data_IF_321431790747
#
_entry.id   IF_321431790747
#
_cell.length_a   1.000
_cell.length_b   1.000
_cell.length_c   1.000
_cell.angle_alpha   90.00
_cell.angle_beta   90.00
_cell.angle_gamma   90.00
#
_symmetry.space_group_name_H-M   'P 1'
#
loop_
_entity.id
_entity.type
_entity.pdbx_description
1 polymer ?
#
# COMPACT_ATOMS: atom_id res chain seq x y z
N UNK A 1 14.17 -3.78 16.63
CA UNK A 1 13.11 -3.26 15.81
C UNK A 1 12.32 -2.52 16.51
N UNK A 2 11.61 -1.75 16.13
CA UNK A 2 10.38 -0.87 16.60
C UNK A 2 9.34 -0.30 15.76
N UNK A 3 7.90 -0.63 16.67
CA UNK A 3 7.00 -0.88 15.62
C UNK A 3 6.57 0.73 16.12
N UNK A 4 6.05 1.34 15.18
CA UNK A 4 5.54 2.73 15.02
C UNK A 4 3.92 2.45 14.85
N UNK A 5 2.62 3.10 15.01
CA UNK A 5 1.45 2.90 14.67
C UNK A 5 1.42 4.40 14.30
N UNK A 6 0.90 5.09 13.37
CA UNK A 6 0.32 5.86 13.04
C UNK A 6 -1.28 6.19 11.92
N UNK A 7 -1.90 7.07 13.20
CA UNK A 7 -3.26 7.22 12.66
C UNK A 7 -3.63 8.93 12.67
N UNK A 8 -4.03 9.64 11.34
CA UNK A 8 -4.73 11.20 11.91
C UNK A 8 -5.88 11.43 11.86
N UNK A 9 -6.57 12.34 12.35
CA UNK A 9 -7.78 12.38 12.65
C UNK A 9 -8.70 12.91 11.66
N UNK A 10 -8.40 12.98 10.22
CA UNK A 10 -8.95 13.07 9.35
C UNK A 10 -8.80 11.91 8.05
N UNK A 11 -7.92 11.48 8.44
CA UNK A 11 -7.33 10.18 7.41
C UNK A 11 -7.56 8.86 8.32
N UNK A 12 -8.82 8.11 7.83
CA UNK A 12 -9.00 6.49 8.34
C UNK A 12 -7.65 5.50 7.92
N UNK A 13 -6.73 6.05 7.44
CA UNK A 13 -5.58 4.85 6.99
C UNK A 13 -4.82 4.87 8.48
N UNK A 14 -4.96 3.17 8.14
CA UNK A 14 -4.05 3.07 9.47
C UNK A 14 -2.60 2.86 8.63
N UNK A 15 -1.62 2.51 9.86
CA UNK A 15 0.27 2.71 9.67
C UNK A 15 0.64 1.69 10.29
N UNK A 16 0.92 0.81 10.19
CA UNK A 16 2.18 -0.26 11.02
C UNK A 16 3.39 0.09 10.48
N UNK A 17 4.51 0.41 10.96
CA UNK A 17 5.90 0.15 10.24
C UNK A 17 6.48 -0.01 11.44
N UNK A 18 7.14 -1.05 10.81
CA UNK A 18 8.31 -1.91 11.37
C UNK A 18 9.42 -1.43 10.93
N UNK A 19 10.61 -0.89 11.88
CA UNK A 19 11.89 -1.03 11.92
C UNK A 19 12.67 -2.13 12.13
N UNK A 20 13.70 -2.30 11.28
CA UNK A 20 14.53 -3.35 11.36
C UNK A 20 16.07 -3.20 10.80
N UNK A 21 16.77 -3.71 11.81
CA UNK A 21 18.27 -3.11 11.38
C UNK A 21 18.84 -4.93 11.28
N UNK A 22 19.64 -4.98 10.31
CA UNK A 22 21.30 -6.09 9.88
C UNK A 22 22.15 -5.26 10.26
N UNK A 23 22.99 -4.90 10.79
CA UNK A 23 23.96 -4.30 11.10
C UNK A 23 23.62 -2.55 10.63
N UNK A 24 24.70 -1.95 9.89
CA UNK A 24 24.10 -0.69 9.86
C UNK A 24 22.93 -0.20 8.81
N UNK A 25 21.81 -1.42 7.91
CA UNK A 25 21.29 -1.85 7.06
C UNK A 25 20.05 -1.39 7.78
N UNK A 26 19.10 -0.38 7.47
CA UNK A 26 17.92 -0.08 7.87
C UNK A 26 17.00 -0.36 7.33
N UNK A 27 15.82 -1.35 7.17
CA UNK A 27 14.82 -1.69 6.67
C UNK A 27 13.55 -1.14 7.51
N UNK A 28 12.71 -0.32 6.21
CA UNK A 28 10.93 -0.43 6.77
C UNK A 28 10.10 -1.04 6.49
N UNK A 29 9.34 -1.84 6.81
CA UNK A 29 8.10 -1.87 5.83
C UNK A 29 7.14 -2.04 6.49
N UNK A 30 5.90 -1.42 5.96
CA UNK A 30 4.99 -0.79 6.18
C UNK A 30 3.65 -1.37 6.07
N UNK A 31 2.84 -1.70 7.02
CA UNK A 31 1.76 -2.40 6.80
C UNK A 31 0.24 -1.03 6.75
N UNK A 32 -0.21 -1.07 5.70
CA UNK A 32 -1.40 -0.04 5.35
C UNK A 32 -3.05 -0.67 5.22
N UNK A 33 -3.68 -0.32 5.94
CA UNK A 33 -4.96 -0.72 5.90
C UNK A 33 -5.84 0.89 5.65
N UNK A 34 -6.74 0.71 4.42
CA UNK A 34 -7.43 1.76 3.96
C UNK A 34 -9.05 1.45 4.39
N UNK A 35 -9.65 2.11 5.41
CA UNK A 35 -10.79 1.13 5.54
C UNK A 35 -11.59 1.96 4.21
N UNK A 36 -13.27 1.19 3.69
CA UNK A 36 -13.92 1.15 2.68
C UNK A 36 -14.59 3.04 2.73
N UNK A 37 -14.52 3.24 2.12
CA UNK A 37 -15.25 4.75 2.12
C UNK A 37 -13.64 5.92 2.26
N UNK A 38 -12.49 5.98 3.03
CA UNK A 38 -11.87 6.74 3.05
C UNK A 38 -10.89 6.92 1.64
N UNK A 39 -10.40 8.13 1.59
CA UNK A 39 -9.54 9.19 0.53
C UNK A 39 -8.25 8.71 0.96
N UNK A 40 -7.09 7.64 1.45
CA UNK A 40 -5.91 7.98 2.14
C UNK A 40 -5.01 9.03 1.52
N UNK A 41 -4.12 9.51 2.41
CA UNK A 41 -3.45 10.41 2.16
C UNK A 41 -2.02 9.43 2.52
N UNK A 42 -1.10 9.70 0.96
CA UNK A 42 -0.24 8.78 1.24
C UNK A 42 0.95 9.86 1.26
N UNK A 43 0.95 10.81 1.40
CA UNK A 43 1.95 12.12 1.38
C UNK A 43 2.95 11.62 2.48
N UNK A 44 2.53 11.68 3.50
CA UNK A 44 2.94 10.89 4.88
C UNK A 44 4.14 9.60 4.53
N UNK A 45 3.76 8.79 3.81
CA UNK A 45 4.68 8.04 3.42
C UNK A 45 6.02 8.02 3.07
N UNK A 46 6.30 9.45 2.34
CA UNK A 46 7.83 9.69 1.39
C UNK A 46 8.86 9.94 2.37
N UNK A 47 8.07 9.84 3.40
CA UNK A 47 9.23 10.83 4.74
C UNK A 47 10.09 9.48 4.74
N UNK A 48 10.98 9.83 4.84
CA UNK A 48 12.11 8.47 5.01
C UNK A 48 12.24 7.60 3.91
N UNK A 49 11.80 7.64 2.86
CA UNK A 49 11.50 6.13 1.68
C UNK A 49 12.92 6.20 1.60
N UNK A 50 13.10 4.84 1.12
CA UNK A 50 14.65 5.03 0.81
C UNK A 50 14.34 3.44 0.14
N UNK A 51 15.48 2.99 -0.33
CA UNK A 51 16.08 1.77 -1.23
C UNK A 51 15.97 0.23 -0.42
N UNK A 52 15.36 0.28 0.94
CA UNK A 52 15.16 -0.86 1.77
C UNK A 52 13.98 -0.24 2.57
N UNK A 53 12.54 -0.17 2.20
CA UNK A 53 11.20 0.11 2.34
C UNK A 53 10.30 -1.28 1.40
N UNK A 54 9.84 -1.55 2.19
CA UNK A 54 8.70 -2.53 1.94
C UNK A 54 7.17 -2.16 2.12
N UNK A 55 6.48 -1.89 1.12
CA UNK A 55 5.29 -1.22 1.42
C UNK A 55 4.03 -2.58 1.56
N UNK A 56 3.42 -2.86 1.98
CA UNK A 56 1.99 -4.18 2.09
C UNK A 56 0.50 -3.06 2.66
N UNK A 57 0.01 -3.52 1.75
CA UNK A 57 -1.44 -2.80 2.39
C UNK A 57 -2.91 -3.00 1.21
N UNK A 58 -4.15 -2.94 2.13
CA UNK A 58 -5.21 -3.17 2.05
C UNK A 58 -5.72 -1.81 1.62
N UNK A 59 -6.26 -1.38 0.52
CA UNK A 59 -6.48 -0.27 0.09
C UNK A 59 -8.15 0.06 -0.03
N UNK A 60 -8.59 -1.11 -0.35
CA UNK A 60 -10.29 -1.19 -0.27
C UNK A 60 -10.36 0.02 -1.90
N UNK A 61 -9.86 -0.10 -2.93
CA UNK A 61 -9.47 0.48 -4.14
C UNK A 61 -9.63 -0.24 -5.25
N UNK A 62 -10.39 0.24 -5.89
CA UNK A 62 -10.41 -0.29 -7.45
C UNK A 62 -9.82 0.09 -8.41
N UNK A 63 -8.72 -1.18 -9.27
CA UNK A 63 -7.99 -0.53 -10.24
C UNK A 63 -7.83 -1.49 -11.71
N UNK A 64 -7.67 -1.23 -12.80
CA UNK A 64 -7.78 -2.21 -13.80
C UNK A 64 -6.66 -2.55 -13.41
N UNK A 65 -5.21 -2.28 -12.91
CA UNK A 65 -3.75 -2.62 -12.92
C UNK A 65 -4.14 -4.17 -12.03
N UNK A 66 -4.98 -3.92 -11.15
CA UNK A 66 -5.06 -5.17 -10.54
C UNK A 66 -6.22 -6.15 -10.20
N UNK A 67 -6.95 -6.06 -11.94
CA UNK A 67 -7.96 -6.77 -12.06
C UNK A 67 -9.20 -6.39 -11.76
N UNK A 68 -10.31 -5.48 -11.40
CA UNK A 68 -10.89 -4.83 -11.42
C UNK A 68 -11.74 -4.46 -12.94
N UNK A 69 -12.51 -4.12 -12.96
CA UNK A 69 -13.08 -3.71 -14.43
C UNK A 69 -13.44 -1.72 -14.62
N UNK A 70 -13.17 -1.55 -13.44
CA UNK A 70 -12.57 -0.23 -13.68
C UNK A 70 -11.42 0.29 -12.72
N UNK A 71 -11.32 1.32 -12.62
CA UNK A 71 -10.27 2.38 -12.01
C UNK A 71 -11.21 3.13 -11.30
N UNK A 72 -11.54 3.30 -9.76
CA UNK A 72 -12.06 4.29 -8.82
C UNK A 72 -11.05 5.39 -8.46
N UNK A 73 -11.46 6.41 -7.62
CA UNK A 73 -10.97 7.35 -6.89
C UNK A 73 -9.71 7.06 -6.62
N UNK A 74 -10.22 5.89 -5.13
CA UNK A 74 -9.20 5.49 -4.61
C UNK A 74 -7.90 4.55 -5.32
N UNK A 75 -8.25 3.81 -6.05
CA UNK A 75 -7.51 3.66 -6.89
C UNK A 75 -6.49 4.39 -7.83
N UNK A 76 -7.11 5.21 -8.63
CA UNK A 76 -6.12 6.47 -8.67
C UNK A 76 -5.22 7.10 -7.99
N UNK A 77 -5.24 7.03 -6.81
CA UNK A 77 -4.54 7.90 -5.64
C UNK A 77 -3.72 7.01 -5.69
N UNK A 78 -3.61 5.51 -5.19
CA UNK A 78 -3.15 4.43 -4.96
C UNK A 78 -2.27 4.20 -6.33
N UNK A 79 -2.63 4.45 -7.62
CA UNK A 79 -2.03 4.09 -8.60
C UNK A 79 -0.67 5.38 -8.88
N UNK A 80 -1.20 6.69 -8.46
CA UNK A 80 -0.58 7.92 -8.53
C UNK A 80 0.87 7.65 -7.71
N UNK A 81 0.54 7.33 -6.09
CA UNK A 81 1.30 7.29 -5.56
C UNK A 81 2.63 5.82 -5.97
N UNK A 82 1.73 4.64 -6.51
CA UNK A 82 2.85 3.96 -7.14
C UNK A 82 3.82 4.73 -8.31
N UNK A 83 3.43 5.81 -9.58
CA UNK A 83 3.84 5.96 -10.09
C UNK A 83 4.60 7.26 -9.70
N UNK A 84 4.43 7.64 -8.94
CA UNK A 84 5.42 8.95 -8.62
C UNK A 84 6.57 9.04 -7.47
N UNK A 85 6.69 7.56 -7.18
CA UNK A 85 7.51 7.14 -5.83
C UNK A 85 8.49 6.44 -6.89
N UNK A 86 9.96 6.02 -6.52
CA UNK A 86 11.12 4.97 -6.90
C UNK A 86 10.17 2.95 -6.37
N UNK A 87 8.58 3.24 -6.71
CA UNK A 87 8.13 2.18 -6.07
C UNK A 87 8.20 0.74 -7.58
N UNK A 88 8.50 -0.04 -7.19
CA UNK A 88 7.94 -1.58 -8.46
C UNK A 88 7.15 -1.78 -7.54
N UNK A 89 5.51 -2.14 -8.75
CA UNK A 89 4.48 -3.12 -8.17
C UNK A 89 4.64 -4.11 -8.88
N UNK A 90 4.58 -5.33 -7.77
CA UNK A 90 5.38 -7.26 -8.07
C UNK A 90 3.47 -7.56 -8.45
N UNK A 91 2.44 -6.84 -8.64
CA UNK A 91 1.48 -8.02 -8.25
C UNK A 91 1.08 -8.28 -9.43
N UNK A 92 0.08 -9.58 -9.68
CA UNK A 92 0.13 -9.58 -11.57
C UNK A 92 -1.98 -9.90 -11.05
N UNK A 93 -1.99 -9.70 -12.06
CA UNK A 93 -3.33 -9.11 -12.23
C UNK A 93 -4.34 -10.37 -12.93
N UNK A 94 -3.34 -11.17 -13.05
CA UNK A 94 -4.03 -13.35 -13.41
C UNK A 94 -3.95 -13.36 -12.11
N UNK A 95 -3.11 -13.44 -11.44
CA UNK A 95 -3.72 -14.30 -10.11
C UNK A 95 -4.82 -14.15 -9.05
N UNK A 96 -4.75 -15.14 -8.55
CA UNK A 96 -5.87 -15.54 -7.65
C UNK A 96 -6.42 -14.60 -6.92
N UNK A 97 -7.92 -14.40 -6.53
CA UNK A 97 -8.52 -13.28 -5.61
C UNK A 97 -7.71 -13.58 -4.33
N UNK A 98 -7.39 -12.41 -3.79
CA UNK A 98 -6.94 -12.27 -2.74
C UNK A 98 -7.71 -11.98 -1.35
N UNK A 99 -9.19 -12.21 -1.85
CA UNK A 99 -10.31 -12.31 -1.24
C UNK A 99 -11.43 -12.44 -1.65
N UNK A 100 -12.57 -13.83 -1.59
CA UNK A 100 -13.33 -13.87 -1.34
C UNK A 100 -14.79 -13.39 -0.95
N UNK A 101 -15.44 -12.07 -1.73
CA UNK A 101 -16.90 -11.67 -1.16
C UNK A 101 -18.10 -12.23 -2.21
N UNK A 102 -19.52 -12.50 -1.69
CA UNK A 102 -20.19 -13.16 -2.51
C UNK A 102 -20.60 -12.07 -3.75
N UNK A 103 -20.27 -10.98 -4.04
CA UNK A 103 -19.76 -10.29 -5.24
C UNK A 103 -18.29 -10.03 -6.34
N UNK A 104 -17.45 -10.71 -5.75
CA UNK A 104 -16.21 -10.98 -6.10
C UNK A 104 -15.36 -9.62 -6.28
N UNK A 105 -14.55 -9.32 -5.48
CA UNK A 105 -13.35 -8.18 -5.31
C UNK A 105 -12.06 -8.79 -5.14
N UNK A 106 -10.96 -7.84 -5.36
CA UNK A 106 -9.72 -8.64 -5.47
C UNK A 106 -9.14 -6.79 -4.31
N UNK A 107 -8.76 -7.63 -3.16
CA UNK A 107 -8.08 -6.15 -2.25
C UNK A 107 -6.59 -6.40 -2.65
N UNK A 108 -6.11 -5.30 -2.38
CA UNK A 108 -5.21 -4.91 -3.16
C UNK A 108 -3.94 -5.64 -2.18
N UNK A 109 -2.21 -6.27 -2.74
CA UNK A 109 -1.62 -6.61 -1.77
C UNK A 109 -0.35 -5.99 -2.33
N UNK A 110 0.04 -4.56 -2.48
CA UNK A 110 0.75 -3.80 -2.69
C UNK A 110 2.41 -4.66 -2.20
N UNK A 111 3.31 -4.95 -3.13
CA UNK A 111 4.78 -5.14 -2.24
C UNK A 111 5.95 -4.03 -3.09
N UNK A 112 6.21 -3.47 -2.36
CA UNK A 112 7.59 -2.24 -2.48
C UNK A 112 8.92 -3.00 -2.90
N UNK A 113 9.38 -2.55 -3.98
CA UNK A 113 11.16 -2.99 -4.00
C UNK A 113 11.39 -1.95 -4.73
N UNK A 114 12.38 -1.34 -4.62
CA UNK A 114 12.88 -0.25 -4.87
C UNK A 114 14.09 -0.52 -5.93
N UNK A 115 14.09 -0.32 -7.14
CA UNK A 115 15.45 -0.40 -7.69
C UNK A 115 16.53 0.17 -7.94
#
# INVERSE_FOLDING_TARGET
MTVRHTMTDFDRLEAVEINAWRGDLHYRVFFLYNPPNNRPNLDCLFDGWSRRSLLFGDFNAHSQRWGYSNTDTVGSIVENFIDSAPIEYIENKDSDPTFLSFGGANPIRILCWPS
#
